data_IF_390393749520
#
_entry.id   IF_390393749520
#
_cell.length_a   1.000
_cell.length_b   1.000
_cell.length_c   1.000
_cell.angle_alpha   90.00
_cell.angle_beta   90.00
_cell.angle_gamma   90.00
#
_symmetry.space_group_name_H-M   'P 1'
#
loop_
_entity.id
_entity.type
_entity.pdbx_description
1 polymer ?
#
# COMPACT_ATOMS: atom_id res chain seq x y z
N UNK A 1 -15.46 -8.67 -10.60
CA UNK A 1 -16.25 -8.26 -9.72
C UNK A 1 -16.59 -9.17 -8.45
N UNK A 2 -17.20 -10.16 -8.62
CA UNK A 2 -17.37 -11.27 -7.66
C UNK A 2 -16.02 -11.48 -6.36
N UNK A 3 -14.82 -11.47 -6.96
CA UNK A 3 -13.59 -11.65 -6.36
C UNK A 3 -13.28 -10.14 -5.33
N UNK A 4 -13.81 -9.00 -5.82
CA UNK A 4 -13.10 -7.95 -5.08
C UNK A 4 -14.21 -7.47 -4.11
N UNK A 5 -15.67 -8.16 -4.32
CA UNK A 5 -16.85 -7.84 -3.28
C UNK A 5 -16.68 -8.68 -2.28
N UNK A 6 -15.88 -10.52 -3.03
CA UNK A 6 -16.02 -11.01 -1.59
C UNK A 6 -14.35 -10.95 -0.94
N UNK A 7 -13.83 -10.61 -1.79
CA UNK A 7 -12.28 -9.78 -0.74
C UNK A 7 -12.46 -8.91 0.34
N UNK A 8 -13.91 -7.93 -0.71
CA UNK A 8 -13.83 -6.52 0.59
C UNK A 8 -14.61 -7.14 1.45
N UNK A 9 -15.84 -7.63 1.46
CA UNK A 9 -16.54 -7.66 2.34
C UNK A 9 -16.06 -8.65 3.75
N UNK A 10 -14.98 -9.50 3.62
CA UNK A 10 -14.22 -10.22 4.35
C UNK A 10 -13.14 -9.63 4.86
N UNK A 11 -12.63 -8.79 4.40
CA UNK A 11 -11.55 -8.05 4.93
C UNK A 11 -11.35 -6.26 4.93
N UNK A 12 -12.57 -6.18 5.35
CA UNK A 12 -12.78 -4.21 5.51
C UNK A 12 -11.61 -4.07 6.26
N UNK A 13 -11.31 -4.33 7.15
CA UNK A 13 -9.97 -4.63 8.46
C UNK A 13 -8.39 -4.76 7.99
N UNK A 14 -8.20 -5.13 6.83
CA UNK A 14 -6.97 -5.40 6.17
C UNK A 14 -6.80 -4.49 5.21
N UNK A 15 -7.75 -3.70 4.74
CA UNK A 15 -7.13 -2.54 3.90
C UNK A 15 -6.93 -1.42 4.85
N UNK A 16 -5.55 -1.58 5.55
CA UNK A 16 -5.02 -0.17 6.10
C UNK A 16 -4.75 0.70 4.85
N UNK A 17 -6.18 1.51 5.15
CA UNK A 17 -6.54 2.78 3.96
C UNK A 17 -5.21 3.09 3.54
N UNK A 18 -4.97 3.11 2.20
CA UNK A 18 -3.84 3.82 1.40
C UNK A 18 -4.89 5.42 1.63
N UNK A 19 -5.16 5.83 3.11
CA UNK A 19 -5.50 7.43 3.09
C UNK A 19 -4.04 8.08 2.83
N UNK A 20 -4.69 9.44 2.33
CA UNK A 20 -3.01 10.26 2.10
C UNK A 20 -3.40 10.84 3.42
N UNK A 21 -2.50 11.26 4.15
CA UNK A 21 -1.13 10.19 3.93
C UNK A 21 -1.09 8.79 4.17
N UNK A 22 -0.24 8.00 3.77
CA UNK A 22 0.09 6.83 3.80
C UNK A 22 0.81 6.61 5.12
N UNK A 23 0.24 5.87 5.72
CA UNK A 23 0.81 4.85 6.84
C UNK A 23 2.10 4.39 6.45
N UNK A 24 2.40 3.45 5.54
CA UNK A 24 4.00 3.14 5.35
C UNK A 24 5.08 4.26 5.59
N UNK A 25 5.15 5.44 5.01
CA UNK A 25 6.48 5.79 5.70
C UNK A 25 6.78 6.07 6.70
N UNK A 26 5.63 5.91 7.96
CA UNK A 26 5.59 6.39 9.21
C UNK A 26 6.11 4.74 9.68
N UNK A 27 5.29 3.75 9.51
CA UNK A 27 6.03 2.37 9.74
C UNK A 27 7.09 2.07 9.16
N UNK A 28 7.85 2.31 8.33
CA UNK A 28 9.03 1.93 7.88
C UNK A 28 9.93 2.91 8.56
N UNK A 29 10.00 4.02 8.82
CA UNK A 29 10.59 5.22 9.88
C UNK A 29 10.84 4.47 10.90
N UNK A 30 9.68 4.33 11.44
CA UNK A 30 9.34 3.62 13.03
C UNK A 30 10.18 2.24 13.18
N UNK A 31 10.11 1.27 11.90
CA UNK A 31 10.45 0.36 11.98
C UNK A 31 12.39 -0.04 11.94
N UNK A 32 13.21 1.00 11.27
CA UNK A 32 14.00 1.47 10.85
C UNK A 32 14.60 1.82 12.63
N UNK A 33 14.27 3.38 12.72
CA UNK A 33 14.48 3.46 14.17
C UNK A 33 14.56 2.44 15.46
N UNK A 34 13.72 1.64 15.22
CA UNK A 34 13.72 0.65 16.32
C UNK A 34 14.53 -0.71 16.49
N UNK A 35 14.72 -0.88 15.05
CA UNK A 35 15.99 -1.92 14.34
C UNK A 35 17.31 -0.96 14.86
N UNK A 36 17.74 0.23 14.26
CA UNK A 36 19.12 0.82 14.35
C UNK A 36 19.03 0.44 16.36
N UNK A 37 18.10 0.82 17.63
CA UNK A 37 18.16 0.78 18.40
C UNK A 37 18.42 -0.80 19.37
N UNK A 38 18.52 -1.36 18.68
CA UNK A 38 18.81 -3.29 19.03
C UNK A 38 20.31 -3.04 18.65
N UNK A 39 20.77 -3.98 19.82
CA UNK A 39 22.69 -4.01 20.11
C UNK A 39 23.31 -4.65 18.68
N UNK A 40 22.44 -5.82 18.13
CA UNK A 40 22.89 -6.63 17.07
C UNK A 40 23.29 -5.86 16.16
N UNK A 41 21.94 -4.79 15.80
CA UNK A 41 22.21 -3.98 14.23
C UNK A 41 22.31 -2.66 14.33
N UNK A 42 22.81 -2.27 15.58
CA UNK A 42 23.76 -0.79 15.85
C UNK A 42 24.67 -0.46 14.81
N UNK A 43 24.89 -1.44 14.34
CA UNK A 43 26.29 -1.75 13.36
C UNK A 43 25.73 -0.52 11.95
N UNK A 44 24.33 -0.65 11.62
CA UNK A 44 23.98 0.34 10.45
C UNK A 44 24.16 1.68 10.22
N UNK A 45 24.35 2.06 11.64
CA UNK A 45 24.69 3.76 11.84
C UNK A 45 23.80 4.61 10.94
N UNK A 46 22.91 4.23 10.81
CA UNK A 46 21.68 5.59 10.05
C UNK A 46 21.40 6.43 11.01
N UNK A 47 21.97 7.76 10.33
CA UNK A 47 21.80 8.94 10.67
C UNK A 47 20.73 9.52 10.81
N UNK A 48 20.23 10.96 11.38
CA UNK A 48 19.05 11.97 10.93
C UNK A 48 18.65 11.93 9.46
N UNK A 49 19.96 12.23 9.01
CA UNK A 49 19.53 12.55 7.78
C UNK A 49 19.34 11.55 6.62
N UNK A 50 19.71 10.26 6.69
CA UNK A 50 19.32 9.31 6.05
C UNK A 50 18.14 8.45 5.93
N UNK A 51 18.01 8.88 7.49
CA UNK A 51 16.29 8.24 8.11
C UNK A 51 15.02 8.70 7.46
N UNK A 52 15.56 10.57 7.60
CA UNK A 52 14.82 11.58 6.54
C UNK A 52 14.82 11.05 4.98
N UNK A 53 15.91 10.89 4.50
CA UNK A 53 15.92 10.71 3.54
C UNK A 53 15.12 9.72 2.97
N UNK A 54 15.26 8.27 3.23
CA UNK A 54 14.50 7.25 3.58
C UNK A 54 12.61 7.50 3.51
N UNK A 55 12.64 8.21 4.50
CA UNK A 55 11.50 9.03 4.88
C UNK A 55 10.52 9.60 3.95
N UNK A 56 11.59 10.15 2.69
CA UNK A 56 10.56 11.13 2.04
C UNK A 56 10.61 10.24 0.83
N UNK A 57 12.03 9.63 0.36
CA UNK A 57 11.44 8.59 -0.79
C UNK A 57 10.51 7.47 -0.65
N UNK A 58 10.07 7.37 0.41
CA UNK A 58 8.70 5.91 0.84
C UNK A 58 7.77 7.18 0.90
N UNK A 59 7.57 8.04 0.94
CA UNK A 59 6.18 8.62 1.14
C UNK A 59 6.22 9.48 -0.08
N UNK A 60 6.86 9.71 -1.63
CA UNK A 60 7.09 9.87 -2.90
C UNK A 60 6.73 8.75 -3.50
N UNK A 61 6.95 7.45 -3.31
CA UNK A 61 7.03 6.52 -3.75
C UNK A 61 5.51 5.75 -3.16
N UNK A 62 5.41 5.89 -2.55
CA UNK A 62 4.34 4.70 -1.94
C UNK A 62 2.80 4.93 -2.52
N UNK A 63 1.99 6.10 -3.20
CA UNK A 63 1.40 6.92 -3.46
C UNK A 63 1.32 6.30 -5.23
N UNK A 64 2.34 6.24 -5.25
CA UNK A 64 2.82 5.43 -7.16
C UNK A 64 2.69 4.25 -7.29
N UNK A 65 3.38 3.91 -6.45
CA UNK A 65 3.27 2.30 -6.63
C UNK A 65 2.54 1.88 -5.58
N UNK A 66 1.58 2.03 -5.28
CA UNK A 66 0.26 1.44 -4.41
C UNK A 66 -0.01 -0.10 -4.61
N UNK A 67 -0.55 -1.35 -3.71
CA UNK A 67 -0.79 -2.43 -4.15
C UNK A 67 -1.81 -2.46 -5.42
N UNK A 68 -3.11 -1.24 -4.94
CA UNK A 68 -4.09 -1.12 -6.12
C UNK A 68 -3.51 -1.02 -7.80
N UNK A 69 -2.77 0.13 -7.66
CA UNK A 69 -1.73 0.82 -8.62
C UNK A 69 -1.54 -0.45 -9.75
N UNK A 70 -0.67 -1.00 -9.22
CA UNK A 70 -0.04 -2.50 -9.11
C UNK A 70 -0.58 -3.61 -9.67
N UNK A 71 -1.65 -3.47 -8.80
CA UNK A 71 -2.36 -4.65 -9.31
C UNK A 71 -3.68 -4.20 -10.18
N UNK A 72 -4.58 -3.39 -10.93
CA UNK A 72 -4.95 -2.14 -11.66
C UNK A 72 -4.08 -2.84 -13.01
N UNK A 73 -2.80 -2.02 -13.01
CA UNK A 73 -2.09 -1.92 -13.62
C UNK A 73 -1.41 -3.68 -14.15
N UNK A 74 -1.27 -4.68 -13.50
CA UNK A 74 -0.68 -5.82 -14.03
C UNK A 74 -1.63 -7.13 -13.96
N UNK A 75 -2.67 -6.97 -13.34
CA UNK A 75 -3.29 -8.66 -12.65
C UNK A 75 -4.96 -7.90 -13.23
N UNK A 76 -5.22 -6.67 -13.25
CA UNK A 76 -6.99 -6.24 -13.45
C UNK A 76 -7.60 -6.30 -14.73
N UNK A 77 -6.10 -6.22 -15.47
CA UNK A 77 -6.58 -6.31 -17.18
C UNK A 77 -6.71 -8.23 -17.52
N UNK A 78 -5.80 -8.70 -17.22
CA UNK A 78 -5.83 -10.41 -17.50
C UNK A 78 -6.91 -10.63 -17.09
N UNK A 79 -7.55 -10.55 -15.84
CA UNK A 79 -8.38 -10.89 -15.01
C UNK A 79 -9.98 -11.02 -15.94
N UNK A 80 -9.92 -10.06 -16.79
CA UNK A 80 -11.48 -9.83 -17.19
C UNK A 80 -10.83 -10.94 -18.47
N UNK A 81 -10.25 -11.11 -19.38
CA UNK A 81 -10.00 -12.21 -20.04
C UNK A 81 -9.68 -13.36 -19.87
N UNK A 82 -9.56 -13.48 -18.42
CA UNK A 82 -9.96 -14.68 -17.99
C UNK A 82 -11.24 -14.94 -17.57
N UNK A 83 -12.24 -13.84 -16.78
CA UNK A 83 -13.22 -14.14 -16.10
C UNK A 83 -14.45 -14.17 -18.07
N UNK A 84 -13.68 -14.01 -18.73
CA UNK A 84 -14.63 -14.27 -20.24
C UNK A 84 -14.71 -15.48 -20.54
N UNK A 85 -13.73 -16.14 -20.17
CA UNK A 85 -13.72 -17.26 -20.44
C UNK A 85 -14.81 -18.21 -19.76
N UNK A 86 -14.92 -17.87 -18.65
CA UNK A 86 -15.87 -19.01 -17.97
C UNK A 86 -17.65 -18.15 -17.73
N UNK A 87 -17.05 -17.03 -18.26
CA UNK A 87 -19.16 -16.45 -18.02
C UNK A 87 -18.92 -15.15 -19.38
N UNK A 88 -19.45 -16.20 -20.73
CA UNK A 88 -19.29 -16.07 -21.95
C UNK A 88 -20.07 -14.71 -22.70
N UNK A 89 -20.89 -14.00 -20.83
CA UNK A 89 -21.68 -12.57 -21.40
C UNK A 89 -20.73 -11.38 -21.19
N UNK A 90 -19.43 -12.14 -20.40
CA UNK A 90 -19.02 -10.77 -20.26
C UNK A 90 -18.09 -10.72 -21.72
N UNK A 91 -17.88 -11.38 -22.87
CA UNK A 91 -16.93 -11.61 -23.73
C UNK A 91 -18.07 -10.40 -24.59
N UNK A 92 -18.82 -10.03 -24.86
CA UNK A 92 -19.93 -9.54 -25.85
C UNK A 92 -20.31 -8.03 -24.95
N UNK A 93 -20.26 -8.02 -23.62
CA UNK A 93 -20.94 -7.04 -23.36
C UNK A 93 -19.54 -6.28 -22.32
N UNK A 94 -18.26 -7.09 -21.96
CA UNK A 94 -16.94 -5.60 -21.56
C UNK A 94 -15.88 -6.12 -22.69
N UNK A 95 -15.44 -6.82 -23.09
CA UNK A 95 -14.15 -7.29 -23.41
C UNK A 95 -13.87 -6.70 -24.84
N UNK A 96 -15.11 -6.47 -25.54
CA UNK A 96 -14.79 -5.69 -26.86
C UNK A 96 -15.15 -4.06 -26.55
N UNK A 97 -14.93 -3.59 -25.39
CA UNK A 97 -15.06 -2.42 -24.78
C UNK A 97 -13.59 -1.94 -24.34
N UNK A 98 -12.19 -3.19 -24.37
CA UNK A 98 -10.93 -2.81 -23.78
C UNK A 98 -10.12 -2.84 -24.92
N UNK A 99 -10.03 -1.81 -24.96
CA UNK A 99 -8.64 -1.40 -25.83
C UNK A 99 -7.19 -2.36 -25.81
N UNK A 100 -6.65 -2.77 -26.99
CA UNK A 100 -5.93 -3.92 -26.93
C UNK A 100 -4.21 -3.38 -26.31
N UNK A 101 -4.27 -2.20 -25.92
CA UNK A 101 -2.88 -1.49 -25.36
C UNK A 101 -3.09 -1.79 -23.47
N UNK A 102 -4.32 -1.83 -23.25
CA UNK A 102 -4.59 -1.87 -22.03
C UNK A 102 -3.68 -2.91 -21.05
N UNK A 103 -3.98 -4.19 -21.85
CA UNK A 103 -2.71 -5.58 -21.13
C UNK A 103 -2.49 -6.73 -22.11
N UNK A 104 -2.25 -7.59 -21.89
CA UNK A 104 -2.48 -8.62 -22.88
C UNK A 104 -3.57 -9.32 -23.11
N UNK A 105 -3.66 -9.60 -24.34
CA UNK A 105 -5.18 -10.21 -24.67
C UNK A 105 -4.83 -11.70 -24.68
N UNK A 106 -3.50 -12.28 -25.43
CA UNK A 106 -3.34 -13.66 -25.95
C UNK A 106 -3.80 -14.44 -24.73
N UNK A 107 -4.18 -15.99 -25.11
CA UNK A 107 -4.84 -16.78 -23.88
C UNK A 107 -3.42 -17.42 -23.66
N UNK A 108 -2.75 -17.53 -24.22
CA UNK A 108 -1.13 -17.37 -23.64
C UNK A 108 -0.93 -16.70 -22.41
N UNK A 109 -0.78 -15.93 -22.67
CA UNK A 109 -0.07 -14.95 -21.71
C UNK A 109 -1.35 -14.63 -20.36
N UNK A 110 -2.78 -14.69 -20.98
CA UNK A 110 -3.73 -14.47 -19.61
C UNK A 110 -3.38 -16.08 -18.93
N UNK A 111 -3.34 -17.13 -19.59
CA UNK A 111 -3.20 -18.36 -18.75
C UNK A 111 -2.12 -18.61 -18.25
N UNK A 112 -1.02 -17.72 -18.49
CA UNK A 112 0.59 -18.11 -18.16
C UNK A 112 0.66 -17.22 -16.50
N UNK A 113 0.06 -15.94 -16.87
CA UNK A 113 -0.45 -15.36 -15.33
C UNK A 113 -0.77 -15.87 -14.83
N UNK A 114 -2.08 -16.55 -14.77
CA UNK A 114 -2.82 -17.09 -13.53
C UNK A 114 -2.58 -18.70 -12.95
N UNK A 115 -2.15 -19.72 -13.96
CA UNK A 115 -1.70 -20.68 -13.57
C UNK A 115 -0.28 -21.29 -13.40
N UNK A 116 0.54 -19.97 -14.03
CA UNK A 116 2.08 -19.99 -13.99
C UNK A 116 2.96 -21.06 -14.68
N UNK A 117 3.61 -21.40 -14.66
CA UNK A 117 4.57 -22.47 -15.80
C UNK A 117 5.14 -22.10 -16.91
N UNK A 118 4.97 -20.76 -17.72
CA UNK A 118 5.08 -20.25 -18.64
C UNK A 118 6.45 -18.82 -18.69
N UNK A 119 7.02 -18.88 -19.39
CA UNK A 119 7.74 -17.72 -19.53
C UNK A 119 7.15 -16.32 -19.79
N UNK A 120 7.64 -15.49 -19.20
CA UNK A 120 6.64 -14.13 -19.25
C UNK A 120 6.64 -13.48 -20.77
N UNK A 121 5.82 -12.99 -21.50
CA UNK A 121 5.59 -13.02 -22.59
C UNK A 121 5.61 -11.35 -22.86
N UNK A 122 6.85 -10.63 -22.75
CA UNK A 122 7.61 -9.59 -22.60
C UNK A 122 6.50 -8.50 -24.11
N UNK A 123 6.75 -9.52 -24.87
CA UNK A 123 6.26 -8.57 -26.19
C UNK A 123 4.77 -7.87 -26.08
N UNK A 124 3.91 -8.70 -25.52
CA UNK A 124 2.61 -8.56 -24.92
C UNK A 124 2.32 -7.16 -24.25
N UNK A 125 3.52 -7.26 -22.92
CA UNK A 125 3.50 -6.40 -21.83
C UNK A 125 4.28 -5.08 -22.50
N UNK A 126 4.94 -5.14 -23.66
CA UNK A 126 5.69 -3.81 -23.89
C UNK A 126 5.30 -2.23 -24.17
N UNK A 127 3.85 -3.03 -24.91
CA UNK A 127 2.83 -1.68 -25.05
C UNK A 127 2.03 -1.41 -23.97
N UNK A 128 2.08 -2.06 -22.31
CA UNK A 128 0.79 -1.55 -21.96
C UNK A 128 2.01 -1.20 -20.79
N UNK A 129 3.04 -1.47 -21.02
CA UNK A 129 3.92 -1.24 -18.96
C UNK A 129 4.35 0.33 -19.96
N UNK A 130 4.32 0.47 -21.31
CA UNK A 130 4.66 1.92 -21.71
C UNK A 130 4.24 2.84 -21.81
N UNK A 131 2.18 2.16 -22.11
CA UNK A 131 1.33 3.27 -21.96
C UNK A 131 0.87 3.62 -20.44
N UNK A 132 1.19 2.68 -19.87
CA UNK A 132 0.59 3.53 -18.06
C UNK A 132 2.14 3.42 -17.43
N UNK A 133 3.02 3.25 -17.94
CA UNK A 133 4.46 4.23 -17.48
C UNK A 133 4.17 5.60 -17.86
N UNK A 134 4.36 5.88 -19.10
CA UNK A 134 4.13 7.27 -19.65
C UNK A 134 2.93 7.96 -18.90
N UNK A 135 2.08 7.16 -18.86
CA UNK A 135 0.92 8.27 -17.81
C UNK A 135 1.23 8.35 -16.52
N UNK A 136 1.94 7.52 -15.90
CA UNK A 136 2.59 7.22 -14.24
C UNK A 136 3.53 8.53 -14.18
N UNK A 137 4.25 8.80 -15.22
CA UNK A 137 5.25 9.87 -15.27
C UNK A 137 4.58 11.22 -15.47
N UNK A 138 3.33 11.10 -16.25
CA UNK A 138 2.72 12.85 -16.42
C UNK A 138 2.10 12.49 -15.69
N UNK A 139 1.35 12.02 -14.61
CA UNK A 139 0.82 12.59 -13.49
C UNK A 139 1.70 12.47 -12.22
N UNK A 140 3.03 12.00 -11.67
CA UNK A 140 3.95 12.67 -11.52
C UNK A 140 4.47 13.86 -11.50
N UNK A 141 4.63 13.91 -12.60
CA UNK A 141 5.38 15.36 -12.65
C UNK A 141 3.77 16.39 -12.63
N UNK A 142 2.43 16.14 -12.98
CA UNK A 142 1.50 17.18 -12.72
C UNK A 142 1.15 17.00 -11.15
N UNK A 143 1.50 15.99 -10.35
CA UNK A 143 1.51 16.38 -8.92
C UNK A 143 2.86 17.28 -8.41
N UNK A 144 3.44 16.88 -8.63
CA UNK A 144 4.77 18.41 -8.99
C UNK A 144 4.62 19.18 -8.81
N UNK A 145 4.39 19.87 -10.15
CA UNK A 145 3.83 20.61 -10.83
C UNK A 145 2.86 22.05 -9.43
N UNK A 146 2.01 20.72 -9.45
CA UNK A 146 0.56 21.15 -8.41
C UNK A 146 1.06 21.75 -7.00
N UNK A 147 1.96 20.71 -6.64
CA UNK A 147 2.28 20.67 -4.80
C UNK A 147 3.66 22.31 -5.00
N UNK A 148 4.38 22.61 -6.38
CA UNK A 148 5.13 23.73 -6.13
C UNK A 148 3.89 24.81 -6.11
N UNK A 149 3.31 25.08 -6.93
CA UNK A 149 1.98 26.07 -6.86
C UNK A 149 1.29 25.91 -5.66
N UNK A 150 0.88 25.22 -5.07
CA UNK A 150 0.65 24.69 -4.06
C UNK A 150 0.88 25.06 -2.25
N UNK A 151 2.55 24.96 -2.82
CA UNK A 151 3.17 25.22 -1.63
C UNK A 151 3.87 26.53 -1.10
N UNK A 152 3.67 26.96 -2.19
CA UNK A 152 3.97 28.71 -2.64
C UNK A 152 2.71 29.42 -1.12
N UNK A 153 1.32 28.79 -1.66
CA UNK A 153 0.55 29.77 -1.18
C UNK A 153 0.72 29.82 0.21
N UNK A 154 0.36 28.21 0.72
CA UNK A 154 0.32 27.14 2.04
C UNK A 154 1.73 27.97 3.27
N UNK A 155 2.93 27.83 2.74
CA UNK A 155 3.92 28.57 3.40
C UNK A 155 3.64 30.16 3.60
N UNK A 156 3.59 30.72 2.83
CA UNK A 156 3.69 32.51 2.71
C UNK A 156 2.58 33.03 2.93
N UNK A 157 1.02 32.22 2.70
CA UNK A 157 0.08 33.29 2.87
C UNK A 157 -0.68 32.79 3.83
N UNK A 158 -0.69 31.63 3.94
CA UNK A 158 -1.60 30.57 5.12
C UNK A 158 -0.95 30.39 6.15
N UNK A 159 0.52 30.50 6.18
CA UNK A 159 1.36 30.02 7.33
C UNK A 159 0.67 28.39 7.45
N UNK A 160 0.29 27.39 7.15
CA UNK A 160 -0.13 26.33 7.45
C UNK A 160 0.62 25.53 8.35
N UNK A 161 0.48 25.49 9.37
CA UNK A 161 1.20 24.38 9.97
C UNK A 161 0.98 22.55 9.44
N UNK A 162 2.46 22.21 9.61
CA UNK A 162 2.41 20.45 8.74
C UNK A 162 2.06 19.72 10.13
N UNK A 163 1.58 19.25 10.76
CA UNK A 163 1.69 18.40 12.13
C UNK A 163 1.99 16.95 11.31
N UNK A 164 1.68 16.76 10.35
CA UNK A 164 1.86 15.61 9.85
C UNK A 164 3.61 15.74 9.48
N UNK A 165 4.51 16.82 9.70
CA UNK A 165 5.70 16.34 9.44
C UNK A 165 6.50 16.40 10.71
N UNK A 166 5.96 16.87 12.08
CA UNK A 166 6.18 16.50 13.46
C UNK A 166 6.85 15.66 13.57
N UNK A 167 5.87 14.44 12.83
CA UNK A 167 5.84 13.61 13.82
C UNK A 167 6.94 12.70 13.50
N UNK A 168 7.86 12.25 11.84
CA UNK A 168 8.54 11.90 11.66
C UNK A 168 10.23 12.57 12.03
N UNK A 169 10.14 13.78 12.76
CA UNK A 169 10.76 14.63 13.34
C UNK A 169 11.35 14.64 14.14
N UNK A 170 9.89 14.44 14.92
CA UNK A 170 10.36 13.67 16.21
C UNK A 170 11.00 12.38 17.30
N UNK A 171 10.41 11.69 15.65
CA UNK A 171 10.62 10.00 16.20
C UNK A 171 12.25 9.96 15.67
N UNK A 172 13.12 11.18 14.93
CA UNK A 172 14.57 11.11 14.09
C UNK A 172 15.15 11.62 15.69
N UNK A 173 14.49 12.27 16.36
CA UNK A 173 15.26 13.59 17.37
C UNK A 173 16.19 13.22 18.30
N UNK A 174 17.48 13.62 17.88
CA UNK A 174 18.54 13.44 18.99
C UNK A 174 18.54 13.86 20.97
N UNK A 175 18.77 12.47 21.99
CA UNK A 175 18.98 12.83 22.83
C UNK A 175 19.89 14.12 23.00
N UNK A 176 19.72 14.70 23.77
CA UNK A 176 20.18 16.13 24.62
C UNK A 176 21.69 15.35 24.67
N UNK A 177 22.24 14.16 25.23
CA UNK A 177 23.45 13.64 25.74
C UNK A 177 24.06 12.79 24.70
N UNK A 178 24.53 13.70 23.21
CA UNK A 178 25.91 12.96 22.80
C UNK A 178 25.74 11.96 22.34
N UNK A 179 24.67 11.21 21.94
CA UNK A 179 24.40 9.67 21.75
C UNK A 179 24.03 9.78 20.10
N UNK A 180 25.32 9.32 19.35
CA UNK A 180 24.89 9.37 17.79
C UNK A 180 23.97 8.36 16.95
N UNK A 181 23.03 7.92 18.02
CA UNK A 181 21.99 7.04 17.31
C UNK A 181 20.53 7.51 17.77
N UNK A 182 19.52 7.67 17.05
CA UNK A 182 18.34 8.16 16.88
C UNK A 182 17.87 6.73 17.74
N UNK A 183 17.43 7.31 19.34
CA UNK A 183 16.65 6.28 19.87
C UNK A 183 14.94 7.05 19.91
N UNK A 184 13.82 6.25 19.43
CA UNK A 184 12.36 6.42 19.50
C UNK A 184 12.51 6.85 21.07
N UNK A 185 12.01 7.60 21.28
CA UNK A 185 11.38 8.27 22.38
C UNK A 185 10.13 7.63 23.02
N UNK A 186 9.51 6.44 22.61
CA UNK A 186 8.51 5.89 23.25
C UNK A 186 8.50 5.41 24.50
N UNK A 187 7.64 6.05 25.51
CA UNK A 187 7.85 5.10 26.46
C UNK A 187 7.41 3.24 27.38
N UNK A 188 7.50 3.10 27.98
CA UNK A 188 7.03 1.85 28.42
C UNK A 188 5.20 1.52 27.97
N UNK A 189 4.67 2.43 28.21
CA UNK A 189 3.40 2.38 27.99
C UNK A 189 3.42 2.70 26.63
N UNK A 190 3.70 2.97 25.35
CA UNK A 190 3.63 2.68 24.08
C UNK A 190 4.04 1.44 23.91
N UNK A 191 5.03 0.80 24.17
CA UNK A 191 5.42 -1.05 23.59
C UNK A 191 4.00 -1.12 24.54
N UNK A 192 3.87 -1.49 25.28
CA UNK A 192 2.82 -1.79 25.99
C UNK A 192 1.53 -2.00 25.03
N UNK A 193 1.04 -0.72 24.40
CA UNK A 193 0.01 -0.28 23.71
C UNK A 193 0.20 -1.54 22.48
N UNK A 194 1.34 -1.22 22.15
CA UNK A 194 1.83 -2.14 20.88
C UNK A 194 1.56 -3.01 20.54
N UNK A 195 2.45 -3.58 21.71
CA UNK A 195 2.45 -5.35 21.86
C UNK A 195 0.84 -5.52 21.46
N UNK A 196 0.11 -4.56 22.61
CA UNK A 196 -1.25 -5.20 22.63
C UNK A 196 -2.39 -5.23 21.42
N UNK A 197 -1.90 -4.00 20.50
CA UNK A 197 -2.84 -4.53 19.15
C UNK A 197 -1.74 -4.91 18.18
N UNK A 198 -0.94 -5.07 18.62
CA UNK A 198 -0.36 -6.34 17.58
C UNK A 198 -0.36 -7.74 18.00
N UNK A 199 -0.63 -7.78 18.99
CA UNK A 199 -1.32 -9.82 19.54
C UNK A 199 -2.72 -9.54 19.02
N UNK A 200 -3.49 -8.42 19.26
CA UNK A 200 -4.98 -8.32 19.03
C UNK A 200 -5.27 -8.89 17.16
N UNK A 201 -4.22 -7.79 16.41
CA UNK A 201 -4.32 -7.85 14.95
C UNK A 201 -3.89 -9.52 14.40
N UNK A 202 -2.73 -10.28 15.06
CA UNK A 202 -1.94 -11.42 15.25
C UNK A 202 -3.16 -12.08 14.91
N UNK A 203 -3.98 -12.25 16.27
CA UNK A 203 -4.98 -13.36 16.95
C UNK A 203 -6.11 -13.23 15.60
N UNK A 204 -6.75 -12.31 15.25
CA UNK A 204 -7.44 -11.47 14.54
C UNK A 204 -7.17 -12.28 13.13
N UNK A 205 -5.68 -12.25 12.23
CA UNK A 205 -5.75 -12.50 11.24
C UNK A 205 -5.18 -14.23 11.12
N UNK A 206 -4.71 -14.75 12.78
CA UNK A 206 -4.46 -16.11 12.85
C UNK A 206 -5.97 -17.19 12.49
N UNK A 207 -6.62 -16.31 13.05
CA UNK A 207 -8.50 -17.03 12.95
C UNK A 207 -8.67 -17.02 12.06
N UNK A 208 -8.57 -16.09 11.13
CA UNK A 208 -9.28 -15.95 9.27
C UNK A 208 -8.32 -17.24 8.82
N UNK A 209 -7.11 -17.79 9.19
CA UNK A 209 -6.77 -18.22 8.21
C UNK A 209 -6.81 -20.13 9.23
N UNK A 210 -6.59 -19.73 10.22
CA UNK A 210 -6.81 -21.37 11.02
C UNK A 210 -8.58 -20.97 11.56
N UNK A 211 -9.29 -22.36 11.44
CA UNK A 211 -10.40 -22.39 11.92
C UNK A 211 -11.06 -22.48 13.33
N UNK A 212 -9.68 -23.32 13.85
CA UNK A 212 -9.47 -23.81 15.33
C UNK A 212 -9.37 -21.92 16.36
N UNK A 213 -8.82 -21.03 16.00
CA UNK A 213 -8.70 -20.13 17.13
C UNK A 213 -9.78 -19.19 16.98
N UNK A 214 -10.53 -18.90 17.93
CA UNK A 214 -11.89 -17.71 17.70
C UNK A 214 -11.48 -16.86 17.63
N UNK A 215 -12.39 -16.48 16.31
CA UNK A 215 -12.49 -15.02 16.19
C UNK A 215 -12.88 -14.16 17.28
N UNK A 216 -11.87 -12.97 17.42
CA UNK A 216 -11.82 -11.39 18.06
C UNK A 216 -13.16 -10.87 17.32
N UNK A 217 -14.38 -10.71 18.04
CA UNK A 217 -15.20 -9.43 17.62
C UNK A 217 -15.26 -8.01 17.56
N UNK A 218 -13.61 -7.65 16.44
CA UNK A 218 -13.20 -6.72 16.00
C UNK A 218 -14.06 -5.98 15.63
N UNK A 219 -15.35 -6.52 14.69
CA UNK A 219 -16.07 -5.94 13.51
C UNK A 219 -17.44 -5.96 14.17
N UNK A 220 -18.04 -4.57 14.01
CA UNK A 220 -19.21 -4.55 14.01
C UNK A 220 -20.05 -4.87 12.42
N UNK A 221 -20.72 -6.18 12.68
CA UNK A 221 -21.62 -6.61 11.88
C UNK A 221 -23.48 -5.85 11.70
N UNK A 222 -22.53 -4.80 10.15
CA UNK A 222 -23.70 -3.97 9.92
C UNK A 222 -24.60 -4.94 8.86
N UNK A 223 -25.65 -5.40 9.59
CA UNK A 223 -26.82 -5.89 9.26
C UNK A 223 -26.82 -7.22 8.81
N UNK A 224 -26.91 -8.80 8.53
CA UNK A 224 -27.33 -9.42 7.40
C UNK A 224 -27.95 -9.37 6.85
N UNK A 225 -28.40 -9.20 5.53
CA UNK A 225 -29.73 -9.19 4.53
C UNK A 225 -30.30 -10.56 5.06
N UNK A 226 -30.75 -11.07 5.96
CA UNK A 226 -31.89 -11.74 6.12
C UNK A 226 -33.50 -11.17 5.58
N UNK A 227 -33.38 -11.60 4.04
CA UNK A 227 -34.37 -11.87 3.56
C UNK A 227 -34.89 -13.27 3.16
N UNK A 228 -35.59 -13.40 4.74
CA UNK A 228 -36.52 -14.42 4.19
C UNK A 228 -37.58 -13.94 3.62
N UNK A 229 -38.14 -14.85 2.38
CA UNK A 229 -39.65 -14.25 1.48
C UNK A 229 -39.50 -15.12 0.48
#
# INVERSE_FOLDING_TARGET
FYGEVVFASRNWNVFWSSGVPAPWPLTVLFLLTALTSIPAFRRLRLTRPELLTVYSVVLVVTPLFGIHVLFYLLSKVPSFYHIGRIEPMWESAFINLIPTWWGPSSLSAVEGYFVGGTAVPWSEWSLPLAAWGSFMVALFVANVCLLVLVQQQWIRRERLTFPLAQIPLEAVDEVPNGGRAARLPVSGAFWAGMAVAAVIGFVSQLSQRLPAVPSLPLQYTVMSPTFVG
#
